data_IF_489334350117
#
_entry.id   IF_489334350117
#
_cell.length_a   1.000
_cell.length_b   1.000
_cell.length_c   1.000
_cell.angle_alpha   90.00
_cell.angle_beta   90.00
_cell.angle_gamma   90.00
#
_symmetry.space_group_name_H-M   'P 1'
#
loop_
_entity.id
_entity.type
_entity.pdbx_description
1 polymer ?
#
# COMPACT_ATOMS: atom_id res chain seq x y z
N UNK A 1 -25.51 -43.59 -27.94
CA UNK A 1 -25.83 -42.78 -26.94
C UNK A 1 -27.13 -41.98 -26.53
N UNK A 2 -27.85 -42.94 -25.75
CA UNK A 2 -29.22 -42.01 -24.97
C UNK A 2 -29.05 -40.91 -24.73
N UNK A 3 -30.27 -39.99 -25.19
CA UNK A 3 -29.93 -38.44 -25.63
C UNK A 3 -30.48 -37.95 -24.03
N UNK A 4 -30.89 -38.59 -23.17
CA UNK A 4 -30.65 -39.01 -21.33
C UNK A 4 -29.56 -38.98 -20.99
N UNK A 5 -28.85 -39.94 -21.46
CA UNK A 5 -26.96 -40.08 -20.88
C UNK A 5 -26.28 -39.12 -21.45
N UNK A 6 -26.54 -38.46 -22.55
CA UNK A 6 -25.98 -37.09 -23.41
C UNK A 6 -25.95 -36.25 -22.46
N UNK A 7 -27.36 -35.55 -21.76
CA UNK A 7 -27.51 -34.31 -20.73
C UNK A 7 -27.20 -34.60 -19.79
N UNK A 8 -27.10 -36.11 -18.86
CA UNK A 8 -26.52 -35.99 -17.84
C UNK A 8 -24.83 -35.53 -17.52
N UNK A 9 -24.25 -36.43 -18.59
CA UNK A 9 -22.68 -36.09 -18.79
C UNK A 9 -22.90 -34.46 -19.22
N UNK A 10 -23.37 -34.09 -19.92
CA UNK A 10 -23.17 -32.52 -20.52
C UNK A 10 -23.54 -31.58 -18.68
N UNK A 11 -24.20 -32.35 -18.12
CA UNK A 11 -24.47 -31.66 -16.19
C UNK A 11 -23.26 -31.37 -15.78
N UNK A 12 -22.83 -33.04 -15.68
CA UNK A 12 -21.16 -33.36 -15.24
C UNK A 12 -20.08 -32.04 -15.83
N UNK A 13 -19.79 -31.82 -17.03
CA UNK A 13 -19.05 -31.18 -17.55
C UNK A 13 -19.37 -29.61 -17.13
N UNK A 14 -20.80 -29.09 -17.53
CA UNK A 14 -21.03 -27.54 -17.29
C UNK A 14 -21.09 -27.58 -15.79
N UNK A 15 -21.14 -28.35 -14.58
CA UNK A 15 -21.00 -28.03 -13.08
C UNK A 15 -19.64 -28.26 -12.77
N UNK A 16 -18.63 -29.10 -13.67
CA UNK A 16 -17.39 -28.50 -12.85
C UNK A 16 -16.75 -27.10 -13.87
N UNK A 17 -17.19 -27.16 -15.14
CA UNK A 17 -16.96 -25.71 -16.00
C UNK A 17 -16.91 -24.50 -14.88
N UNK A 18 -18.44 -24.72 -13.81
CA UNK A 18 -18.89 -23.61 -13.52
C UNK A 18 -17.82 -23.57 -12.02
N UNK A 19 -17.48 -24.54 -11.58
CA UNK A 19 -16.84 -24.85 -10.46
C UNK A 19 -15.14 -24.56 -10.88
N UNK A 20 -15.00 -24.40 -11.65
CA UNK A 20 -13.56 -23.96 -11.96
C UNK A 20 -13.56 -22.75 -12.44
N UNK A 21 -14.65 -21.41 -13.02
CA UNK A 21 -14.76 -20.45 -13.20
C UNK A 21 -14.89 -19.70 -11.35
N UNK A 22 -15.94 -20.16 -11.10
CA UNK A 22 -15.98 -20.03 -9.48
C UNK A 22 -14.67 -19.77 -8.81
N UNK A 23 -14.19 -21.46 -8.57
CA UNK A 23 -13.12 -21.74 -7.42
C UNK A 23 -12.04 -20.37 -8.28
N UNK A 24 -11.82 -20.23 -9.78
CA UNK A 24 -10.50 -19.37 -10.12
C UNK A 24 -10.87 -18.02 -9.74
N UNK A 25 -12.15 -17.43 -10.00
CA UNK A 25 -12.50 -16.26 -9.11
C UNK A 25 -12.13 -15.65 -8.21
N UNK A 26 -12.88 -16.73 -7.30
CA UNK A 26 -12.02 -16.58 -5.64
C UNK A 26 -10.68 -16.65 -5.70
N UNK A 27 -9.59 -17.39 -5.70
CA UNK A 27 -8.59 -17.54 -6.19
C UNK A 27 -8.01 -16.25 -6.45
N UNK A 28 -8.34 -15.89 -7.34
CA UNK A 28 -7.29 -14.36 -7.70
C UNK A 28 -7.71 -13.36 -6.56
N UNK A 29 -8.97 -13.11 -6.50
CA UNK A 29 -8.65 -11.78 -5.20
C UNK A 29 -8.90 -12.43 -3.61
N UNK A 30 -8.57 -13.64 -3.42
CA UNK A 30 -8.21 -13.94 -1.90
C UNK A 30 -6.50 -14.18 -1.52
N UNK A 31 -5.88 -14.69 -2.69
CA UNK A 31 -4.75 -15.19 -3.03
C UNK A 31 -3.68 -13.78 -2.65
N UNK A 32 -3.01 -14.08 -1.76
CA UNK A 32 -2.06 -12.47 -1.04
C UNK A 32 -0.65 -12.88 -2.35
N UNK A 33 -0.95 -11.86 -2.98
CA UNK A 33 0.23 -11.92 -3.98
C UNK A 33 1.91 -12.06 -3.04
N UNK A 34 2.03 -11.09 -2.34
CA UNK A 34 3.36 -11.82 -1.23
C UNK A 34 3.85 -13.19 -1.16
N UNK A 35 2.95 -14.03 -1.09
CA UNK A 35 3.12 -15.62 -0.85
C UNK A 35 3.12 -16.35 -2.14
N UNK A 36 2.97 -15.22 -3.17
CA UNK A 36 3.03 -16.21 -4.80
C UNK A 36 4.76 -15.57 -5.44
N UNK A 37 4.84 -14.07 -4.78
CA UNK A 37 5.70 -13.46 -5.78
C UNK A 37 7.30 -14.42 -5.32
N UNK A 38 7.32 -14.55 -3.92
CA UNK A 38 8.75 -15.41 -4.02
C UNK A 38 8.73 -16.88 -5.04
N UNK A 39 7.93 -17.17 -5.22
CA UNK A 39 7.95 -18.46 -5.81
C UNK A 39 7.96 -18.36 -7.73
N UNK A 40 7.65 -17.07 -7.93
CA UNK A 40 7.48 -16.13 -9.57
C UNK A 40 8.99 -16.04 -9.43
N UNK A 41 9.89 -15.51 -8.67
CA UNK A 41 11.49 -15.03 -8.54
C UNK A 41 11.96 -16.59 -8.71
N UNK A 42 11.80 -17.20 -7.78
CA UNK A 42 12.68 -18.92 -8.14
C UNK A 42 12.05 -19.48 -9.76
N UNK A 43 11.57 -18.47 -10.00
CA UNK A 43 11.47 -19.24 -11.54
C UNK A 43 10.16 -20.15 -11.54
N UNK A 44 8.95 -20.55 -10.91
CA UNK A 44 7.88 -21.34 -11.31
C UNK A 44 6.91 -20.03 -12.57
N UNK A 45 6.69 -21.31 -13.49
CA UNK A 45 5.63 -20.55 -14.59
C UNK A 45 4.28 -20.22 -14.22
N UNK A 46 3.37 -21.24 -13.27
CA UNK A 46 2.32 -21.01 -12.41
C UNK A 46 2.56 -19.74 -11.91
N UNK A 47 3.05 -19.45 -10.83
CA UNK A 47 3.85 -18.39 -10.36
C UNK A 47 3.89 -17.19 -10.92
N UNK A 48 4.45 -17.10 -12.21
CA UNK A 48 4.33 -16.06 -12.76
C UNK A 48 3.39 -15.58 -13.86
N UNK A 49 2.44 -16.36 -14.52
CA UNK A 49 1.22 -16.51 -14.96
C UNK A 49 0.20 -15.69 -14.13
N UNK A 50 0.16 -16.43 -12.46
CA UNK A 50 -1.04 -15.69 -11.75
C UNK A 50 -0.61 -14.50 -11.15
N UNK A 51 0.53 -13.94 -10.83
CA UNK A 51 1.20 -13.05 -10.81
C UNK A 51 0.69 -11.94 -12.27
N UNK A 52 0.57 -12.25 -12.93
CA UNK A 52 0.31 -11.50 -14.63
C UNK A 52 -1.12 -11.09 -14.49
N UNK A 53 -1.78 -12.67 -13.84
CA UNK A 53 -3.05 -12.26 -13.70
C UNK A 53 -4.28 -11.54 -12.67
N UNK A 54 -3.04 -11.48 -11.87
CA UNK A 54 -3.67 -10.49 -10.51
C UNK A 54 -3.50 -9.12 -11.10
N UNK A 55 -2.37 -8.76 -11.93
CA UNK A 55 -2.19 -7.09 -12.39
C UNK A 55 -3.11 -7.05 -13.74
N UNK A 56 -4.19 -8.18 -13.80
CA UNK A 56 -5.09 -7.67 -14.64
C UNK A 56 -6.30 -8.28 -14.00
N UNK A 57 -6.70 -7.50 -12.78
CA UNK A 57 -8.18 -8.57 -11.85
C UNK A 57 -9.30 -8.29 -12.45
N UNK A 58 -9.93 -6.99 -13.31
CA UNK A 58 -10.96 -6.83 -13.96
C UNK A 58 -11.26 -8.03 -15.16
N UNK A 59 -10.04 -8.44 -16.03
CA UNK A 59 -9.61 -8.87 -17.17
C UNK A 59 -10.15 -10.67 -16.54
N UNK A 60 -9.98 -10.97 -15.02
CA UNK A 60 -10.04 -12.08 -14.42
C UNK A 60 -11.63 -12.00 -14.49
N UNK A 61 -11.99 -11.11 -13.65
CA UNK A 61 -13.01 -11.14 -13.01
C UNK A 61 -14.35 -11.17 -14.52
N UNK A 62 -13.95 -10.36 -14.85
CA UNK A 62 -14.86 -10.35 -16.14
C UNK A 62 -14.79 -11.95 -17.46
N UNK A 63 -13.89 -12.18 -17.12
CA UNK A 63 -13.85 -13.83 -17.51
C UNK A 63 -14.42 -14.60 -16.52
N UNK A 64 -13.98 -14.97 -15.86
CA UNK A 64 -15.26 -15.56 -14.63
C UNK A 64 -16.56 -15.63 -14.68
N UNK A 65 -17.21 -13.94 -14.99
CA UNK A 65 -18.55 -14.07 -14.78
C UNK A 65 -19.04 -14.51 -15.90
N UNK A 66 -18.06 -14.41 -17.22
CA UNK A 66 -18.68 -14.74 -18.25
C UNK A 66 -19.02 -16.26 -18.60
N UNK A 67 -17.83 -16.60 -18.19
CA UNK A 67 -17.76 -18.37 -17.49
C UNK A 67 -18.87 -19.17 -16.82
N UNK A 68 -18.96 -18.44 -15.93
CA UNK A 68 -19.99 -19.06 -15.12
C UNK A 68 -21.32 -18.49 -15.51
N UNK A 69 -21.76 -17.47 -16.34
CA UNK A 69 -23.46 -17.08 -16.76
C UNK A 69 -23.02 -18.08 -18.10
N UNK A 70 -22.15 -18.48 -18.87
CA UNK A 70 -22.70 -19.59 -19.65
C UNK A 70 -22.99 -20.87 -19.43
N UNK A 71 -21.68 -21.40 -18.19
CA UNK A 71 -22.03 -22.61 -17.53
C UNK A 71 -23.66 -22.47 -17.54
N UNK A 72 -24.03 -21.74 -16.23
CA UNK A 72 -25.68 -21.89 -15.72
C UNK A 72 -26.39 -21.68 -16.98
N UNK A 73 -26.50 -20.96 -17.62
CA UNK A 73 -27.72 -20.86 -19.43
C UNK A 73 -27.40 -22.14 -19.63
N UNK A 74 -26.33 -22.96 -19.98
CA UNK A 74 -26.32 -24.32 -20.43
C UNK A 74 -26.72 -25.04 -19.67
N UNK A 75 -26.61 -25.36 -18.45
CA UNK A 75 -27.12 -26.11 -17.54
C UNK A 75 -28.70 -25.86 -17.39
N UNK A 76 -29.07 -24.49 -17.53
CA UNK A 76 -30.64 -24.63 -17.68
C UNK A 76 -31.45 -25.05 -19.04
N UNK A 77 -31.08 -24.95 -19.85
CA UNK A 77 -31.22 -25.13 -21.49
C UNK A 77 -30.99 -26.73 -21.54
N UNK A 78 -29.89 -27.79 -21.11
CA UNK A 78 -29.67 -28.50 -22.05
C UNK A 78 -29.74 -29.77 -21.07
N UNK A 79 -29.99 -29.54 -19.18
CA UNK A 79 -30.17 -29.89 -18.35
C UNK A 79 -31.12 -30.66 -18.12
N UNK A 80 -32.45 -29.66 -17.87
CA UNK A 80 -33.50 -29.32 -17.47
C UNK A 80 -34.28 -30.71 -17.97
N UNK A 81 -33.88 -30.05 -19.52
CA UNK A 81 -35.01 -31.62 -20.91
C UNK A 81 -34.79 -32.96 -20.46
N UNK A 82 -33.14 -33.19 -20.13
CA UNK A 82 -33.12 -34.54 -19.56
C UNK A 82 -33.51 -35.11 -18.86
N UNK A 83 -33.32 -34.14 -17.18
CA UNK A 83 -33.66 -34.82 -16.41
C UNK A 83 -35.43 -34.63 -16.08
N UNK A 84 -35.93 -33.88 -16.73
CA UNK A 84 -37.02 -33.74 -17.00
C UNK A 84 -37.50 -35.62 -17.48
N UNK A 85 -37.37 -35.82 -18.38
CA UNK A 85 -37.29 -36.90 -19.72
C UNK A 85 -37.15 -37.83 -18.57
N UNK A 86 -36.29 -38.03 -17.58
CA UNK A 86 -35.83 -39.12 -16.80
C UNK A 86 -36.70 -39.37 -15.64
N UNK A 87 -37.24 -38.08 -15.19
CA UNK A 87 -38.44 -38.53 -14.03
C UNK A 87 -39.96 -38.60 -14.38
N UNK A 88 -40.30 -38.13 -15.71
CA UNK A 88 -41.32 -38.39 -16.22
C UNK A 88 -41.76 -40.09 -16.62
N UNK A 89 -41.56 -40.64 -16.65
CA UNK A 89 -41.89 -42.29 -16.56
C UNK A 89 -41.91 -42.94 -15.02
N UNK A 90 -41.40 -41.99 -14.37
CA UNK A 90 -41.54 -42.64 -12.78
C UNK A 90 -42.54 -42.15 -11.52
N UNK A 91 -42.68 -40.73 -12.68
CA UNK A 91 -44.47 -40.62 -11.48
C UNK A 91 -45.37 -40.37 -12.71
N UNK A 92 -45.10 -40.97 -13.90
CA UNK A 92 -46.84 -41.58 -14.28
C UNK A 92 -46.56 -43.26 -13.87
N UNK A 93 -45.91 -43.41 -13.52
CA UNK A 93 -46.10 -45.31 -12.34
C UNK A 93 -46.96 -44.98 -10.89
N UNK A 94 -46.86 -43.85 -11.38
CA UNK A 94 -47.64 -43.20 -9.60
C UNK A 94 -49.43 -43.20 -9.83
N UNK A 95 -49.62 -43.33 -11.20
CA UNK A 95 -50.76 -42.84 -11.64
C UNK A 95 -51.08 -41.23 -11.01
N UNK A 96 -50.45 -40.47 -11.03
CA UNK A 96 -50.70 -39.13 -11.69
C UNK A 96 -51.31 -38.70 -13.14
N UNK A 97 -52.38 -37.52 -13.14
CA UNK A 97 -52.54 -37.37 -14.54
C UNK A 97 -51.67 -36.42 -15.12
N UNK A 98 -51.43 -36.42 -16.35
CA UNK A 98 -50.38 -36.30 -17.36
C UNK A 98 -49.70 -34.82 -17.15
N UNK A 99 -50.49 -33.84 -17.20
CA UNK A 99 -50.68 -32.11 -17.04
C UNK A 99 -50.08 -32.29 -15.39
N UNK A 100 -49.83 -33.02 -14.20
CA UNK A 100 -49.64 -32.78 -13.06
C UNK A 100 -48.49 -33.34 -13.01
N UNK A 101 -48.12 -34.37 -13.59
CA UNK A 101 -47.00 -35.38 -13.55
C UNK A 101 -45.89 -34.45 -13.85
N UNK A 102 -45.89 -34.09 -15.35
CA UNK A 102 -45.73 -32.96 -16.13
C UNK A 102 -44.93 -31.73 -15.31
N UNK A 103 -45.95 -31.19 -14.73
CA UNK A 103 -45.88 -30.08 -13.89
C UNK A 103 -44.88 -30.78 -12.58
N UNK A 104 -44.89 -31.27 -11.93
CA UNK A 104 -44.26 -31.94 -10.74
C UNK A 104 -42.85 -32.44 -11.08
N UNK A 105 -42.72 -33.17 -12.11
CA UNK A 105 -41.30 -33.39 -13.02
C UNK A 105 -40.56 -32.12 -12.85
N UNK A 106 -41.25 -31.22 -13.30
CA UNK A 106 -40.37 -29.85 -13.93
C UNK A 106 -39.56 -28.97 -12.47
N UNK A 107 -40.54 -29.40 -11.80
CA UNK A 107 -40.71 -28.55 -10.36
C UNK A 107 -40.02 -29.03 -9.62
N UNK A 108 -39.38 -30.40 -9.60
CA UNK A 108 -38.78 -31.11 -8.98
C UNK A 108 -37.31 -31.31 -9.62
N UNK A 109 -37.21 -31.33 -10.31
CA UNK A 109 -35.69 -30.89 -11.97
C UNK A 109 -35.52 -29.75 -11.31
N UNK A 110 -36.12 -28.66 -11.22
CA UNK A 110 -35.81 -27.47 -11.55
C UNK A 110 -35.23 -27.05 -9.74
N UNK A 111 -35.65 -27.68 -8.78
CA UNK A 111 -35.22 -27.78 -7.37
C UNK A 111 -34.00 -28.47 -7.02
N UNK A 112 -33.84 -29.83 -8.01
CA UNK A 112 -32.69 -30.85 -7.76
C UNK A 112 -31.34 -30.21 -8.73
N UNK A 113 -31.29 -29.66 -9.84
CA UNK A 113 -30.32 -29.34 -10.39
C UNK A 113 -30.30 -27.73 -9.72
N UNK A 114 -30.83 -27.11 -9.43
CA UNK A 114 -30.63 -25.57 -9.05
C UNK A 114 -29.48 -26.01 -7.69
N UNK A 115 -30.26 -27.18 -7.16
CA UNK A 115 -29.58 -27.03 -5.63
C UNK A 115 -28.30 -27.61 -5.82
N UNK A 116 -27.51 -28.74 -6.80
CA UNK A 116 -26.19 -29.37 -7.18
C UNK A 116 -25.62 -28.15 -7.99
N UNK A 117 -26.13 -27.29 -8.72
CA UNK A 117 -25.46 -26.22 -9.33
C UNK A 117 -25.05 -25.49 -8.03
N UNK A 118 -26.02 -24.72 -7.22
CA UNK A 118 -25.45 -23.58 -6.22
C UNK A 118 -24.50 -23.98 -5.24
N UNK A 119 -24.98 -25.84 -4.79
CA UNK A 119 -23.66 -26.24 -3.56
C UNK A 119 -22.48 -27.06 -4.57
N UNK A 120 -22.54 -27.25 -5.52
CA UNK A 120 -21.17 -27.95 -5.55
C UNK A 120 -20.57 -27.08 -7.11
N UNK A 121 -21.71 -25.90 -7.43
CA UNK A 121 -20.95 -25.30 -8.72
C UNK A 121 -20.73 -23.91 -8.37
N UNK A 122 -21.34 -23.86 -7.31
CA UNK A 122 -20.23 -22.69 -6.54
C UNK A 122 -20.10 -22.65 -4.90
N UNK A 123 -20.84 -23.01 -4.24
CA UNK A 123 -20.87 -22.87 -2.47
C UNK A 123 -19.31 -24.01 -2.05
N UNK A 124 -18.87 -25.28 -2.79
CA UNK A 124 -17.37 -26.08 -2.84
C UNK A 124 -16.63 -25.19 -2.96
N UNK A 125 -16.73 -24.83 -4.55
CA UNK A 125 -15.68 -24.24 -5.53
C UNK A 125 -14.92 -23.28 -4.51
N UNK A 126 -15.96 -22.08 -4.07
CA UNK A 126 -16.03 -20.97 -2.98
C UNK A 126 -15.09 -21.23 -2.04
N UNK A 127 -15.56 -22.52 -1.03
CA UNK A 127 -15.29 -22.24 0.33
C UNK A 127 -13.38 -23.17 0.28
N UNK A 128 -13.16 -24.54 -1.12
CA UNK A 128 -12.00 -24.84 -1.51
C UNK A 128 -10.94 -23.25 -1.47
N UNK A 129 -11.41 -22.18 -2.31
CA UNK A 129 -10.57 -21.33 -2.76
C UNK A 129 -10.05 -20.46 -1.35
N UNK A 130 -11.07 -20.39 -0.50
CA UNK A 130 -11.06 -19.38 0.34
C UNK A 130 -10.13 -20.26 1.22
N UNK A 131 -10.25 -21.54 1.60
CA UNK A 131 -9.48 -22.37 2.25
C UNK A 131 -8.22 -22.40 2.25
N UNK A 132 -7.73 -22.42 1.26
CA UNK A 132 -6.14 -22.19 -0.07
C UNK A 132 -5.97 -21.59 -0.75
N UNK A 133 -6.01 -20.09 -0.92
CA UNK A 133 -6.07 -19.53 -1.73
C UNK A 133 -4.76 -19.39 -2.64
N UNK A 134 -3.57 -19.85 -1.92
CA UNK A 134 -2.62 -19.39 -2.74
C UNK A 134 -2.22 -20.99 -3.83
N UNK A 135 -2.49 -22.33 -3.01
CA UNK A 135 -2.58 -23.31 -3.72
C UNK A 135 -3.39 -23.17 -4.81
N UNK A 136 -5.06 -22.99 -4.48
CA UNK A 136 -6.01 -22.95 -5.72
C UNK A 136 -5.56 -21.68 -6.76
N UNK A 137 -5.22 -20.40 -6.25
CA UNK A 137 -4.81 -19.93 -7.72
C UNK A 137 -3.26 -20.41 -8.38
N UNK A 138 -2.24 -21.00 -8.04
CA UNK A 138 -1.19 -21.79 -8.51
C UNK A 138 -2.10 -22.68 -9.93
N UNK A 139 -2.82 -23.43 -9.48
CA UNK A 139 -3.37 -24.64 -10.50
C UNK A 139 -4.79 -24.02 -10.76
N UNK A 140 -5.02 -23.43 -10.72
CA UNK A 140 -6.08 -22.10 -11.71
C UNK A 140 -5.97 -21.59 -12.31
N UNK A 141 -5.62 -20.40 -12.03
CA UNK A 141 -5.47 -19.28 -12.63
C UNK A 141 -4.40 -19.06 -13.58
N UNK A 142 -3.83 -19.87 -13.98
CA UNK A 142 -3.27 -19.91 -15.36
C UNK A 142 -3.68 -20.99 -16.42
N UNK A 143 -4.88 -21.45 -16.12
CA UNK A 143 -5.75 -22.11 -16.49
C UNK A 143 -6.66 -20.91 -17.84
N UNK A 144 -7.19 -19.95 -16.03
CA UNK A 144 -7.47 -18.58 -16.39
C UNK A 144 -7.28 -18.07 -17.24
N UNK A 145 -5.99 -17.84 -16.95
CA UNK A 145 -5.27 -16.39 -18.06
C UNK A 145 -5.74 -16.72 -19.13
N UNK A 146 -4.99 -17.85 -19.91
CA UNK A 146 -5.84 -18.26 -20.95
C UNK A 146 -6.49 -18.06 -22.04
N UNK A 147 -7.64 -18.51 -21.04
CA UNK A 147 -9.01 -18.52 -21.54
C UNK A 147 -9.16 -16.84 -21.73
N UNK A 148 -9.30 -16.28 -20.71
CA UNK A 148 -9.25 -14.53 -20.42
C UNK A 148 -8.61 -14.38 -21.80
N UNK A 149 -7.50 -14.07 -22.36
CA UNK A 149 -6.94 -13.88 -23.78
C UNK A 149 -7.65 -14.22 -24.37
N UNK A 150 -8.34 -15.44 -24.38
CA UNK A 150 -8.87 -15.69 -25.76
C UNK A 150 -9.65 -14.86 -25.94
N UNK A 151 -10.83 -14.54 -24.89
CA UNK A 151 -11.67 -13.96 -24.75
C UNK A 151 -12.30 -12.29 -24.37
N UNK A 152 -10.41 -12.16 -24.43
CA UNK A 152 -10.13 -10.40 -24.19
C UNK A 152 -11.06 -9.69 -25.10
N UNK A 153 -10.87 -9.78 -26.07
CA UNK A 153 -11.78 -8.61 -27.71
C UNK A 153 -13.37 -8.55 -26.87
N UNK A 154 -13.99 -9.39 -26.25
CA UNK A 154 -15.27 -10.04 -25.86
C UNK A 154 -15.50 -8.66 -24.36
N UNK A 155 -14.73 -9.43 -23.80
CA UNK A 155 -14.40 -8.26 -23.01
C UNK A 155 -14.47 -6.79 -22.83
N UNK A 156 -13.57 -6.44 -23.90
CA UNK A 156 -13.20 -5.11 -24.33
C UNK A 156 -14.53 -4.56 -24.53
N UNK A 157 -15.35 -5.42 -25.90
CA UNK A 157 -16.41 -4.77 -25.94
C UNK A 157 -17.22 -4.76 -25.09
N UNK A 158 -18.13 -5.46 -23.91
CA UNK A 158 -18.60 -5.47 -22.90
C UNK A 158 -17.99 -4.37 -21.91
N UNK A 159 -17.22 -4.04 -21.71
CA UNK A 159 -16.49 -2.71 -21.52
C UNK A 159 -16.52 -1.01 -21.53
N UNK A 160 -16.32 -1.28 -22.94
CA UNK A 160 -17.20 -0.25 -24.00
C UNK A 160 -18.23 -0.09 -23.51
N UNK A 161 -19.28 -0.73 -23.80
CA UNK A 161 -20.81 -0.54 -23.61
C UNK A 161 -21.09 -0.23 -21.99
N UNK A 162 -20.45 -0.91 -21.20
CA UNK A 162 -20.62 -0.49 -19.71
C UNK A 162 -19.92 0.88 -19.01
N UNK A 163 -18.61 1.55 -20.02
CA UNK A 163 -18.34 2.68 -20.07
C UNK A 163 -19.30 3.98 -20.72
N UNK A 164 -19.82 3.24 -21.47
CA UNK A 164 -20.97 4.37 -22.41
C UNK A 164 -21.92 4.67 -21.36
N UNK A 165 -22.52 3.47 -20.39
CA UNK A 165 -23.74 3.44 -19.76
C UNK A 165 -23.33 4.92 -18.44
N UNK A 166 -21.91 4.32 -18.45
CA UNK A 166 -21.28 4.74 -16.72
C UNK A 166 -21.25 6.55 -17.28
N UNK A 167 -20.97 6.82 -18.50
CA UNK A 167 -20.73 8.49 -19.09
C UNK A 167 -22.09 8.88 -18.94
N UNK A 168 -23.32 8.29 -19.32
CA UNK A 168 -24.50 8.78 -18.95
C UNK A 168 -25.09 9.07 -17.89
N UNK A 169 -24.17 8.63 -16.88
CA UNK A 169 -24.54 8.80 -15.21
C UNK A 169 -23.85 9.79 -15.23
N UNK A 170 -22.51 10.34 -15.78
CA UNK A 170 -21.65 11.17 -15.47
C UNK A 170 -20.46 10.67 -14.52
N UNK A 171 -20.38 9.15 -14.79
CA UNK A 171 -19.17 8.60 -13.82
C UNK A 171 -18.14 8.00 -14.75
N UNK A 172 -17.17 8.84 -14.52
CA UNK A 172 -15.61 8.37 -15.09
C UNK A 172 -15.04 6.94 -14.81
N UNK A 173 -15.52 5.82 -15.65
CA UNK A 173 -14.34 4.75 -15.27
C UNK A 173 -12.72 4.89 -14.41
N UNK A 174 -12.43 4.60 -13.64
CA UNK A 174 -11.09 4.40 -13.05
C UNK A 174 -10.35 3.53 -13.78
N UNK A 175 -8.95 3.60 -14.32
CA UNK A 175 -8.69 2.61 -14.80
C UNK A 175 -7.98 1.76 -13.82
N UNK A 176 -8.25 0.30 -13.48
CA UNK A 176 -7.57 -0.04 -12.55
C UNK A 176 -5.86 -0.19 -12.61
N UNK A 177 -5.03 -0.29 -13.87
CA UNK A 177 -3.68 0.20 -13.93
C UNK A 177 -2.89 1.00 -12.94
N UNK A 178 -3.30 1.94 -12.00
CA UNK A 178 -2.83 2.39 -11.29
C UNK A 178 -3.66 2.10 -9.69
N UNK A 179 -2.93 0.75 -9.85
CA UNK A 179 -2.97 0.46 -7.69
C UNK A 179 -1.74 0.86 -7.26
N UNK A 180 -0.94 2.08 -7.70
CA UNK A 180 0.12 2.36 -6.87
C UNK A 180 -0.95 3.12 -5.52
N UNK A 181 -0.38 2.59 -4.56
CA UNK A 181 -0.90 3.65 -3.13
C UNK A 181 -0.16 4.86 -2.81
N UNK A 182 -1.12 5.65 -2.71
CA UNK A 182 -0.76 7.23 -2.38
C UNK A 182 0.04 6.90 -0.93
N UNK A 183 0.68 7.86 -1.06
CA UNK A 183 1.62 8.21 0.46
C UNK A 183 0.35 7.80 1.64
N UNK A 184 -0.49 9.00 1.35
CA UNK A 184 -1.72 8.97 2.49
C UNK A 184 -2.38 7.49 3.08
N UNK A 185 -2.32 7.13 1.62
CA UNK A 185 -3.18 5.50 1.64
C UNK A 185 -2.50 4.92 2.11
N UNK A 186 -1.11 4.49 2.44
CA UNK A 186 -0.08 3.30 2.79
C UNK A 186 -0.02 4.26 4.11
N UNK A 187 0.00 5.40 4.95
CA UNK A 187 0.07 6.14 6.08
C UNK A 187 -1.34 5.42 6.85
N UNK A 188 -2.36 5.35 5.98
CA UNK A 188 -3.79 5.03 6.50
C UNK A 188 -3.68 3.44 6.79
N UNK A 189 -2.93 2.33 6.47
CA UNK A 189 -2.99 1.27 6.30
C UNK A 189 -1.82 1.19 7.41
N UNK A 190 -0.89 1.91 7.95
CA UNK A 190 -0.11 1.95 8.87
C UNK A 190 -0.64 2.14 10.28
N UNK A 191 -1.16 3.15 10.04
CA UNK A 191 -2.50 3.41 11.07
C UNK A 191 -2.78 2.95 11.65
N UNK A 192 -4.00 1.92 10.45
CA UNK A 192 -4.88 1.24 11.04
C UNK A 192 -4.59 -0.30 11.87
N UNK A 193 -3.16 -1.14 10.83
CA UNK A 193 -2.40 -2.33 11.38
C UNK A 193 -1.66 -1.71 12.64
N UNK A 194 -1.48 -0.79 13.11
CA UNK A 194 -0.72 -0.49 14.47
C UNK A 194 -2.04 -0.45 15.73
N UNK A 195 -3.07 0.19 15.32
CA UNK A 195 -4.31 0.07 16.35
C UNK A 195 -4.95 -1.48 16.56
N UNK A 196 -4.66 -1.90 15.19
CA UNK A 196 -5.22 -3.68 15.90
C UNK A 196 -4.03 -4.51 15.89
N UNK A 197 -2.93 -4.11 16.05
CA UNK A 197 -1.85 -4.52 17.54
C UNK A 197 -1.24 -5.85 15.64
N UNK A 198 -1.44 -5.44 14.93
CA UNK A 198 -0.74 -5.93 13.79
C UNK A 198 0.70 -5.60 13.48
N UNK A 199 0.18 -4.29 13.83
CA UNK A 199 2.00 -3.37 12.98
C UNK A 199 2.76 -3.16 14.63
N UNK A 200 4.10 -3.41 14.99
CA UNK A 200 4.09 -2.86 16.59
C UNK A 200 5.30 -1.62 16.11
N UNK A 201 4.71 -0.46 16.30
CA UNK A 201 5.65 0.74 16.40
C UNK A 201 5.58 1.84 17.72
N UNK A 202 6.07 0.60 18.25
CA UNK A 202 6.30 1.29 19.93
C UNK A 202 7.01 2.28 20.18
N UNK A 203 8.39 2.86 18.77
CA UNK A 203 8.94 4.31 18.91
C UNK A 203 7.82 5.50 18.53
N UNK A 204 7.09 5.02 17.77
CA UNK A 204 6.50 5.70 16.55
C UNK A 204 7.24 6.01 15.52
N UNK A 205 8.21 5.23 15.32
CA UNK A 205 9.31 6.04 14.02
C UNK A 205 8.60 5.75 12.81
N UNK A 206 7.51 4.79 12.56
CA UNK A 206 7.22 4.73 11.67
C UNK A 206 6.02 5.85 11.21
N UNK A 207 5.44 6.10 11.87
CA UNK A 207 4.50 7.20 11.51
C UNK A 207 5.01 8.63 11.71
N UNK A 208 6.33 9.06 12.34
CA UNK A 208 7.00 10.29 12.30
C UNK A 208 7.95 10.10 11.29
N UNK A 209 7.67 9.38 10.97
CA UNK A 209 8.60 9.02 9.15
C UNK A 209 7.65 9.80 8.19
N UNK A 210 6.07 9.61 8.20
CA UNK A 210 5.16 10.43 7.06
C UNK A 210 5.14 11.82 8.23
N UNK A 211 4.77 11.92 9.07
CA UNK A 211 4.70 13.56 9.36
C UNK A 211 5.84 14.25 8.79
N UNK A 212 7.01 13.64 9.35
CA UNK A 212 8.87 14.00 8.78
C UNK A 212 8.32 14.53 7.21
N UNK A 213 7.92 13.26 6.29
CA UNK A 213 7.53 14.09 4.94
C UNK A 213 7.04 15.80 4.74
N UNK A 214 6.01 15.55 4.99
CA UNK A 214 5.53 16.95 5.24
C UNK A 214 6.14 17.82 5.90
N UNK A 215 6.86 17.89 6.47
CA UNK A 215 7.32 19.19 7.19
C UNK A 215 8.74 20.12 6.72
N UNK A 216 9.03 21.40 6.69
CA UNK A 216 9.45 21.79 6.42
C UNK A 216 10.74 22.59 7.17
N UNK A 217 11.56 23.17 6.94
CA UNK A 217 12.72 24.19 7.62
C UNK A 217 12.27 25.11 8.75
N UNK A 218 11.23 25.80 8.40
CA UNK A 218 10.61 26.68 9.22
C UNK A 218 9.76 26.03 10.75
N UNK A 219 9.04 24.82 9.91
CA UNK A 219 8.66 23.56 10.99
C UNK A 219 9.46 23.52 12.65
N UNK A 220 10.43 22.94 12.00
CA UNK A 220 11.93 22.91 13.01
C UNK A 220 12.62 23.93 13.45
N UNK A 221 13.05 24.82 12.33
CA UNK A 221 14.01 25.55 13.15
C UNK A 221 13.83 26.42 14.13
N UNK A 222 15.19 26.36 14.72
CA UNK A 222 15.07 27.74 15.88
C UNK A 222 15.07 28.86 15.50
N UNK A 223 13.81 29.44 16.11
CA UNK A 223 14.02 31.27 15.84
C UNK A 223 15.12 31.77 16.75
N UNK A 224 14.81 33.31 15.57
CA UNK A 224 16.52 33.81 15.84
C UNK A 224 16.32 34.28 17.42
N UNK A 225 14.92 34.64 17.46
CA UNK A 225 14.31 35.36 19.19
C UNK A 225 15.10 34.11 20.36
N UNK A 226 15.06 33.11 19.77
CA UNK A 226 14.85 31.79 20.98
C UNK A 226 16.22 31.00 20.69
N UNK A 227 17.34 31.83 19.69
CA UNK A 227 18.84 31.28 19.79
C UNK A 227 19.58 31.77 21.15
N UNK A 228 20.39 30.73 21.51
CA UNK A 228 21.32 31.31 22.36
C UNK A 228 22.94 31.75 21.66
N UNK A 229 22.87 32.57 20.95
CA UNK A 229 23.92 33.06 20.56
C UNK A 229 25.11 33.65 21.19
N UNK A 230 26.23 33.98 19.98
CA UNK A 230 27.50 34.15 21.29
C UNK A 230 27.93 35.80 20.05
N UNK A 231 28.34 36.60 20.65
CA UNK A 231 29.48 37.37 19.72
C UNK A 231 30.24 37.25 19.09
N UNK A 232 30.28 37.38 17.48
CA UNK A 232 31.65 36.94 16.77
C UNK A 232 32.80 37.35 17.16
N UNK A 233 32.90 38.02 18.53
CA UNK A 233 34.10 38.27 19.21
C UNK A 233 34.49 38.24 20.78
N UNK A 234 33.40 37.18 20.70
CA UNK A 234 33.26 36.26 22.38
C UNK A 234 34.62 35.34 22.30
N UNK A 235 35.32 35.49 23.62
CA UNK A 235 36.27 34.89 24.12
C UNK A 235 36.23 33.03 24.73
N UNK A 236 37.11 32.62 24.61
CA UNK A 236 37.00 31.54 25.08
C UNK A 236 36.54 31.02 26.34
N UNK A 237 36.66 32.12 27.14
CA UNK A 237 36.11 32.07 28.60
C UNK A 237 34.45 32.25 28.17
N UNK A 238 34.11 33.19 27.52
CA UNK A 238 32.70 33.67 27.46
C UNK A 238 32.14 32.17 27.13
N UNK A 239 32.52 31.13 26.02
CA UNK A 239 32.16 30.05 25.60
C UNK A 239 32.13 29.31 26.45
N UNK A 240 33.11 28.84 27.10
CA UNK A 240 33.50 27.79 28.71
C UNK A 240 32.32 28.56 29.48
N UNK A 241 31.39 29.57 29.95
CA UNK A 241 30.58 29.86 30.67
C UNK A 241 29.29 30.05 29.90
N UNK A 242 28.96 29.90 28.69
CA UNK A 242 27.71 29.55 28.18
C UNK A 242 27.67 28.13 27.81
N UNK A 243 28.57 27.37 27.86
CA UNK A 243 28.66 25.88 27.95
C UNK A 243 28.02 25.04 29.39
N UNK A 244 28.60 25.77 30.42
CA UNK A 244 28.56 25.89 31.94
C UNK A 244 26.91 26.17 31.96
N UNK A 245 26.38 27.03 31.34
CA UNK A 245 24.88 27.50 32.09
C UNK A 245 24.19 26.92 31.30
N UNK A 246 24.37 26.31 29.54
CA UNK A 246 23.32 26.16 28.74
C UNK A 246 23.30 24.48 28.38
N UNK A 247 24.83 24.14 28.14
CA UNK A 247 24.86 22.36 28.16
C UNK A 247 25.14 22.82 26.68
N UNK A 248 24.82 23.60 25.91
CA UNK A 248 24.97 23.07 24.48
C UNK A 248 26.56 22.78 23.99
N UNK A 249 26.62 21.94 22.97
CA UNK A 249 27.62 21.80 22.34
C UNK A 249 28.42 22.75 21.18
N UNK A 250 27.68 23.32 20.51
CA UNK A 250 27.37 23.72 19.33
C UNK A 250 26.81 26.12 19.44
N UNK A 251 27.30 27.06 19.34
CA UNK A 251 26.79 28.15 19.49
C UNK A 251 27.10 29.00 18.36
N UNK A 252 25.48 29.47 18.04
CA UNK A 252 25.97 30.18 16.24
C UNK A 252 26.72 32.05 17.12
N UNK A 253 27.34 32.32 15.87
CA UNK A 253 27.77 33.27 16.29
C UNK A 253 26.65 34.37 15.51
N UNK A 254 26.73 35.66 15.95
CA UNK A 254 26.25 36.65 15.64
C UNK A 254 27.24 37.96 15.79
N UNK A 255 26.97 38.74 14.69
CA UNK A 255 27.68 40.09 14.38
C UNK A 255 27.11 41.45 15.17
N UNK A 256 27.61 42.89 14.94
CA UNK A 256 26.76 43.64 15.49
C UNK A 256 25.20 43.84 15.01
N UNK A 257 25.38 43.69 13.67
CA UNK A 257 23.86 43.91 13.36
C UNK A 257 22.62 42.36 13.61
N UNK A 258 23.48 41.45 14.18
CA UNK A 258 22.79 40.63 14.99
C UNK A 258 22.45 39.58 14.00
N UNK A 259 23.58 39.75 13.02
CA UNK A 259 23.48 38.62 11.61
C UNK A 259 23.97 36.95 12.26
N UNK A 260 23.69 36.07 12.04
CA UNK A 260 24.49 34.54 12.06
C UNK A 260 25.61 35.09 11.31
N UNK A 261 26.92 34.85 11.76
CA UNK A 261 27.80 35.05 10.84
C UNK A 261 28.86 33.48 10.68
N UNK A 262 28.61 32.69 11.90
CA UNK A 262 29.39 31.06 11.84
C UNK A 262 28.87 30.45 13.29
N UNK A 263 29.55 29.84 13.52
CA UNK A 263 29.50 28.86 14.49
C UNK A 263 30.48 28.54 15.54
N UNK A 264 31.05 28.14 16.55
CA UNK A 264 31.61 27.18 17.33
C UNK A 264 30.90 26.21 17.77
N UNK A 265 32.32 25.08 18.29
CA UNK A 265 31.40 24.07 18.47
C UNK A 265 32.68 23.96 19.83
N UNK A 266 32.02 23.29 20.79
CA UNK A 266 32.60 23.33 21.93
C UNK A 266 34.10 22.37 22.14
N UNK A 267 34.59 21.44 21.12
CA UNK A 267 35.84 21.12 20.88
C UNK A 267 37.18 22.33 20.45
N UNK A 268 36.15 23.24 19.65
CA UNK A 268 36.93 24.27 19.74
C UNK A 268 37.76 25.14 20.35
N UNK A 269 37.13 24.78 21.48
CA UNK A 269 38.02 25.78 23.01
C UNK A 269 38.84 24.62 23.82
N UNK A 270 38.65 23.83 23.46
CA UNK A 270 39.31 22.14 24.29
C UNK A 270 40.94 22.72 23.62
N UNK A 271 40.97 23.14 22.64
CA UNK A 271 42.66 23.15 22.15
C UNK A 271 43.13 23.89 21.90
N UNK A 272 42.97 24.83 22.85
CA UNK A 272 43.33 26.59 23.52
C UNK A 272 43.93 26.31 24.12
N UNK A 273 45.62 27.41 24.62
CA UNK A 273 46.42 27.49 24.88
C UNK A 273 45.84 28.38 26.55
N UNK A 274 46.59 28.24 27.46
CA UNK A 274 46.35 29.28 28.85
C UNK A 274 46.18 30.96 28.57
N UNK A 275 47.32 30.81 27.57
CA UNK A 275 47.31 32.63 27.18
C UNK A 275 46.27 33.17 26.35
N UNK A 276 45.55 31.88 25.24
CA UNK A 276 44.64 32.25 24.48
C UNK A 276 43.44 32.65 25.05
N UNK A 277 43.04 32.30 26.54
CA UNK A 277 41.49 31.94 26.99
C UNK A 277 40.97 33.46 26.87
N UNK A 278 41.52 34.55 26.91
CA UNK A 278 40.72 36.02 27.55
C UNK A 278 41.15 36.83 25.94
N UNK A 279 41.65 36.07 25.05
CA UNK A 279 41.58 36.70 23.64
C UNK A 279 40.26 36.58 22.70
N UNK A 280 39.90 36.82 21.88
CA UNK A 280 38.87 36.53 20.98
C UNK A 280 39.24 35.31 20.13
N UNK A 281 38.16 34.40 19.64
CA UNK A 281 38.64 33.61 18.49
C UNK A 281 39.07 34.30 17.28
N UNK A 282 40.19 33.17 16.63
CA UNK A 282 40.28 33.96 15.44
C UNK A 282 39.72 33.24 14.29
N UNK A 283 39.51 34.03 13.76
CA UNK A 283 38.10 34.11 12.48
C UNK A 283 38.44 32.74 11.65
N UNK A 284 39.81 32.13 11.43
CA UNK A 284 39.63 30.50 11.22
C UNK A 284 38.83 29.33 11.71
N UNK A 285 39.07 29.75 12.49
CA UNK A 285 38.38 28.90 14.00
C UNK A 285 36.71 28.53 13.90
N UNK A 286 36.63 30.25 13.57
CA UNK A 286 34.79 29.64 13.29
C UNK A 286 34.04 29.39 12.01
N UNK A 287 33.31 27.95 12.50
CA UNK A 287 32.89 27.57 11.37
C UNK A 287 31.53 28.17 10.61
N UNK A 288 31.36 27.87 9.11
CA UNK A 288 30.45 28.35 8.29
C UNK A 288 29.31 27.64 8.31
N UNK A 289 28.27 28.45 8.53
CA UNK A 289 26.92 27.42 7.94
C UNK A 289 26.35 27.27 6.72
N UNK A 290 25.48 26.60 6.55
CA UNK A 290 24.71 26.61 5.04
C UNK A 290 23.81 27.15 4.88
N UNK A 291 23.16 27.82 4.42
CA UNK A 291 21.94 28.29 3.90
C UNK A 291 20.52 27.72 3.15
N UNK A 292 19.89 27.15 3.67
CA UNK A 292 18.65 26.65 3.15
C UNK A 292 17.07 27.94 3.40
N UNK A 293 16.30 27.74 2.57
CA UNK A 293 15.56 28.07 2.81
C UNK A 293 14.40 27.69 3.35
N UNK A 294 13.56 28.63 4.17
CA UNK A 294 12.91 27.93 5.09
C UNK A 294 11.18 27.42 4.55
N UNK A 295 11.14 27.42 3.27
CA UNK A 295 9.94 26.70 2.23
C UNK A 295 10.48 25.36 2.07
N UNK A 296 11.93 24.93 2.27
CA UNK A 296 12.72 23.94 1.68
C UNK A 296 11.63 22.60 3.00
N UNK A 297 11.51 21.27 2.18
CA UNK A 297 11.31 20.24 2.52
C UNK A 297 12.71 20.01 3.72
N UNK A 298 11.59 19.70 4.86
CA UNK A 298 13.30 18.83 5.82
C UNK A 298 13.89 17.61 5.03
N UNK A 299 13.26 17.05 4.42
CA UNK A 299 13.76 15.83 3.79
C UNK A 299 15.32 16.33 3.14
N UNK A 300 14.79 17.44 2.29
CA UNK A 300 15.64 18.07 1.33
C UNK A 300 17.02 18.90 1.96
N UNK A 301 16.30 18.99 2.92
CA UNK A 301 17.65 20.19 3.80
C UNK A 301 18.44 19.23 4.53
N UNK A 302 17.53 17.95 5.23
CA UNK A 302 18.75 16.89 5.77
C UNK A 302 19.79 16.43 5.17
N UNK A 303 19.19 15.72 3.42
CA UNK A 303 20.41 15.11 2.06
C UNK A 303 20.90 16.76 2.13
N UNK A 304 21.42 18.11 2.06
CA UNK A 304 21.64 18.72 1.69
C UNK A 304 22.58 19.07 2.79
N UNK A 305 22.51 18.65 4.36
CA UNK A 305 23.22 19.09 5.45
C UNK A 305 24.07 17.79 5.76
N UNK A 306 23.68 16.63 5.21
CA UNK A 306 24.80 15.62 5.37
C UNK A 306 25.88 15.58 3.67
N UNK A 307 25.66 16.19 2.57
CA UNK A 307 26.22 16.19 1.42
C UNK A 307 27.55 16.55 2.00
N UNK A 308 27.26 18.02 2.65
CA UNK A 308 28.81 18.91 3.11
C UNK A 308 28.86 19.02 4.44
N UNK A 309 28.74 17.38 5.05
CA UNK A 309 28.64 17.12 6.83
C UNK A 309 28.77 18.55 7.57
N UNK A 310 27.31 19.37 7.36
CA UNK A 310 27.34 20.51 8.02
C UNK A 310 26.07 20.20 9.30
N UNK A 311 25.92 20.56 10.84
CA UNK A 311 25.81 20.10 11.54
C UNK A 311 24.77 21.17 11.81
N UNK A 312 24.80 22.40 11.30
CA UNK A 312 23.94 23.75 11.47
C UNK A 312 23.86 24.61 10.25
N UNK A 313 22.79 24.83 10.12
CA UNK A 313 22.50 25.94 8.55
C UNK A 313 21.33 26.76 9.34
N UNK A 314 21.22 28.12 8.60
CA UNK A 314 20.68 28.89 8.55
C UNK A 314 19.64 29.22 8.10
N UNK A 315 18.39 29.53 8.45
CA UNK A 315 17.42 29.37 7.41
C UNK A 315 16.72 31.27 7.21
N UNK A 316 16.21 30.85 5.71
CA UNK A 316 16.31 32.66 5.37
C UNK A 316 14.89 32.20 4.60
N UNK A 317 13.98 33.82 4.91
CA UNK A 317 12.69 33.80 3.98
C UNK A 317 13.29 34.12 2.72
N UNK A 318 11.93 34.41 1.92
CA UNK A 318 12.04 34.82 0.31
C UNK A 318 12.61 35.94 0.48
N UNK A 319 12.46 36.89 1.32
CA UNK A 319 13.30 38.11 0.96
C UNK A 319 14.49 38.07 1.65
N UNK A 320 15.53 36.97 1.60
CA UNK A 320 16.79 36.87 2.20
C UNK A 320 16.96 36.92 3.80
N UNK A 321 15.89 37.30 4.62
CA UNK A 321 16.05 37.39 5.89
C UNK A 321 16.53 36.26 7.01
N UNK A 322 17.60 36.00 7.71
CA UNK A 322 17.32 35.05 8.79
C UNK A 322 16.26 35.00 9.31
N UNK A 323 15.59 33.83 9.83
CA UNK A 323 14.42 33.22 10.61
C UNK A 323 15.06 33.02 11.38
N UNK A 324 15.82 31.77 11.21
CA UNK A 324 16.19 30.94 12.33
C UNK A 324 17.92 29.80 12.27
N UNK A 325 18.04 29.12 13.00
CA UNK A 325 18.78 27.64 12.78
C UNK A 325 18.26 26.49 12.72
N UNK A 326 18.53 25.57 11.93
CA UNK A 326 18.29 24.41 11.67
C UNK A 326 19.16 23.58 12.55
N UNK A 327 19.33 22.37 13.03
CA UNK A 327 20.27 22.09 13.74
C UNK A 327 19.74 20.39 13.37
N UNK A 328 20.98 19.68 13.17
CA UNK A 328 20.42 18.34 12.25
C UNK A 328 20.56 17.33 13.19
N UNK A 329 20.50 17.89 14.62
CA UNK A 329 19.91 17.23 15.86
C UNK A 329 18.34 16.89 16.08
N UNK A 330 17.76 18.32 15.69
CA UNK A 330 16.33 18.48 15.53
C UNK A 330 15.79 18.01 14.74
N UNK A 331 16.49 18.05 13.60
CA UNK A 331 15.94 16.85 11.92
C UNK A 331 15.60 14.96 12.56
N UNK A 332 16.63 15.02 13.06
CA UNK A 332 16.98 14.09 13.28
C UNK A 332 15.67 13.11 14.62
N UNK A 333 15.61 14.07 15.46
CA UNK A 333 14.53 13.80 16.18
C UNK A 333 13.09 14.12 16.18
N UNK A 334 12.67 14.92 14.82
CA UNK A 334 11.84 14.56 14.12
C UNK A 334 11.65 13.44 13.33
N UNK A 335 12.34 12.62 13.25
CA UNK A 335 12.86 11.30 12.78
C UNK A 335 12.13 9.87 13.76
N UNK A 336 12.77 10.23 14.71
CA UNK A 336 13.19 9.00 15.79
C UNK A 336 12.25 9.35 16.90
N UNK A 337 11.93 10.21 16.93
CA UNK A 337 11.17 11.00 18.24
C UNK A 337 12.23 11.19 19.13
N UNK A 338 11.62 11.94 20.64
CA UNK A 338 12.30 12.50 22.09
C UNK A 338 13.40 10.93 22.25
N UNK A 339 14.43 11.29 21.91
CA UNK A 339 14.71 10.18 22.64
C UNK A 339 15.22 10.75 24.52
N UNK A 340 14.82 10.10 25.13
CA UNK A 340 15.05 9.90 26.61
C UNK A 340 16.09 9.98 26.84
N UNK A 341 16.98 10.60 27.57
CA UNK A 341 18.56 10.95 27.00
C UNK A 341 18.46 10.37 28.78
N UNK A 342 18.64 8.85 29.31
CA UNK A 342 19.12 8.28 30.74
C UNK A 342 19.70 9.32 31.50
N UNK A 343 21.14 10.19 30.93
CA UNK A 343 21.62 10.68 31.74
C UNK A 343 21.37 12.07 32.16
N UNK A 344 20.43 12.63 31.81
CA UNK A 344 19.64 13.47 32.28
C UNK A 344 18.90 13.14 33.50
N UNK A 345 19.36 12.58 34.93
CA UNK A 345 18.74 12.84 36.08
C UNK A 345 18.95 14.05 36.48
N UNK A 346 17.78 14.72 36.23
CA UNK A 346 17.56 15.95 37.52
C UNK A 346 18.34 15.90 38.81
#
# INVERSE_FOLDING_TARGET
>A
MDANLAGLLWFVVLLLGNAFFVAAEFAVISARRAQIEPRAEAGSRPAKLTIKAMERVSLMLATTQIGVTICSLLILVIVEPSVHHLLEPLLHAIHLGDSVASAVAFGFTLVVVSFLHVVIGEMVPKNISFSVPERAALILVPALYFVALAIKPVVAGLNIAANGILRLFGVRAKDEANSAYTLDQVEDIVEHSTREGALSDLSGTITNTFEFTEKRVDDVAVPTAKLVALSETCTPREVEAAVTKYGFSRYPLVDEDADIVGYLHLKDVLDLREDEVDEPFPAKRIRTLISLPSTMELEDALASMRRVHAHMAKSFDEQGRVRGVLFLEDILEELVGEVKDATRRA
#
